data_IF_363649682861
#
_entry.id   IF_363649682861
#
_cell.length_a   1.000
_cell.length_b   1.000
_cell.length_c   1.000
_cell.angle_alpha   90.00
_cell.angle_beta   90.00
_cell.angle_gamma   90.00
#
_symmetry.space_group_name_H-M   'P 1'
#
loop_
_entity.id
_entity.type
_entity.pdbx_description
1 polymer ?
#
# COMPACT_ATOMS: atom_id res chain seq x y z
N UNK A 1 -33.53 24.64 8.77
CA UNK A 1 -32.87 24.45 9.51
C UNK A 1 -31.88 23.03 9.41
N UNK A 2 -32.50 22.38 9.34
CA UNK A 2 -32.01 20.87 9.49
C UNK A 2 -31.37 19.93 8.24
N UNK A 3 -31.25 20.52 7.32
CA UNK A 3 -30.28 19.44 6.19
C UNK A 3 -28.80 20.09 5.91
N UNK A 4 -28.57 21.03 6.22
CA UNK A 4 -27.04 21.22 6.09
C UNK A 4 -26.12 20.65 7.17
N UNK A 5 -26.74 20.41 8.75
CA UNK A 5 -25.47 20.20 9.29
C UNK A 5 -26.22 18.30 8.78
N UNK A 6 -26.76 17.52 8.55
CA UNK A 6 -27.10 16.23 8.03
C UNK A 6 -26.17 16.23 7.25
N UNK A 7 -26.09 16.90 6.16
CA UNK A 7 -24.88 16.34 4.69
C UNK A 7 -23.47 17.02 5.56
N UNK A 8 -23.05 17.74 6.27
CA UNK A 8 -21.60 17.76 6.66
C UNK A 8 -21.74 16.79 7.87
N UNK A 9 -22.21 16.22 8.57
CA UNK A 9 -22.25 15.17 9.76
C UNK A 9 -21.79 14.19 8.69
N UNK A 10 -22.32 13.88 7.57
CA UNK A 10 -22.49 12.44 7.00
C UNK A 10 -21.03 12.26 6.05
N UNK A 11 -20.49 13.65 5.10
CA UNK A 11 -19.64 13.69 4.80
C UNK A 11 -18.34 13.63 5.74
N UNK A 12 -18.29 14.08 7.42
CA UNK A 12 -17.42 13.66 7.87
C UNK A 12 -17.40 12.09 8.20
N UNK A 13 -18.66 11.72 8.92
CA UNK A 13 -18.01 10.55 9.10
C UNK A 13 -17.94 9.34 7.75
N UNK A 14 -17.94 9.47 6.78
CA UNK A 14 -17.42 9.53 5.36
C UNK A 14 -15.79 9.18 5.48
N UNK A 15 -15.27 10.32 5.60
CA UNK A 15 -13.97 10.79 5.55
C UNK A 15 -13.31 10.04 6.88
N UNK A 16 -13.88 10.31 8.12
CA UNK A 16 -13.42 9.69 9.06
C UNK A 16 -13.28 8.05 9.12
N UNK A 17 -14.18 7.29 8.64
CA UNK A 17 -14.56 6.09 7.60
C UNK A 17 -13.27 5.38 7.20
N UNK A 18 -12.48 6.52 5.86
CA UNK A 18 -11.85 6.21 5.42
C UNK A 18 -10.63 6.48 5.68
N UNK A 19 -10.40 7.46 6.97
CA UNK A 19 -8.50 7.21 7.87
C UNK A 19 -8.62 6.10 8.34
N UNK A 20 -10.00 5.39 9.13
CA UNK A 20 -10.10 4.37 9.42
C UNK A 20 -9.48 3.33 9.11
N UNK A 21 -9.97 3.01 7.70
CA UNK A 21 -9.53 1.81 6.53
C UNK A 21 -8.13 2.09 5.85
N UNK A 22 -7.33 3.40 6.08
CA UNK A 22 -6.51 3.72 5.70
C UNK A 22 -5.30 2.88 7.03
N UNK A 23 -5.92 3.38 7.98
CA UNK A 23 -5.43 3.12 9.77
C UNK A 23 -5.30 1.44 9.45
N UNK A 24 -6.13 0.71 9.24
CA UNK A 24 -6.47 -0.49 9.10
C UNK A 24 -5.23 -1.25 7.93
N UNK A 25 -5.38 -1.15 6.75
CA UNK A 25 -4.17 -1.38 5.76
C UNK A 25 -3.33 -1.39 6.21
N UNK A 26 -2.82 -0.03 6.81
CA UNK A 26 -1.53 0.40 7.12
C UNK A 26 -0.96 -0.85 8.65
N UNK A 27 -1.82 -1.06 9.35
CA UNK A 27 -1.76 -1.76 10.47
C UNK A 27 -1.69 -3.49 9.69
N UNK A 28 -2.60 -3.88 8.29
CA UNK A 28 -1.85 -5.28 7.98
C UNK A 28 -0.34 -5.44 7.21
N UNK A 29 0.08 -4.39 7.23
CA UNK A 29 1.95 -4.60 7.31
C UNK A 29 2.27 -4.91 8.40
N UNK A 30 2.28 -6.34 8.81
CA UNK A 30 2.30 -6.94 10.04
C UNK A 30 3.75 -6.57 10.42
N UNK A 31 5.16 -6.95 9.07
CA UNK A 31 6.26 -6.86 9.62
C UNK A 31 7.12 -5.83 9.22
N UNK A 32 6.76 -4.83 8.59
CA UNK A 32 7.47 -3.57 8.05
C UNK A 32 6.57 -1.95 8.14
N UNK A 33 5.68 -2.37 9.40
CA UNK A 33 4.49 -1.11 9.18
C UNK A 33 5.77 0.43 8.98
N UNK A 34 4.68 0.57 7.67
CA UNK A 34 5.00 1.81 7.08
C UNK A 34 5.01 3.13 7.43
N UNK A 35 5.67 4.04 7.66
CA UNK A 35 5.99 5.88 8.53
C UNK A 35 4.93 6.76 7.73
N UNK A 36 3.86 6.85 8.69
CA UNK A 36 2.66 7.90 8.50
C UNK A 36 3.32 9.24 7.57
N UNK A 37 4.10 9.41 7.55
CA UNK A 37 5.20 10.14 6.60
C UNK A 37 5.26 10.12 5.51
N UNK A 38 5.37 8.93 5.02
CA UNK A 38 5.13 8.61 3.53
C UNK A 38 3.89 7.99 3.34
N UNK A 39 2.77 7.43 3.82
CA UNK A 39 1.81 6.88 3.58
C UNK A 39 0.40 8.43 3.67
N UNK A 40 0.93 9.40 4.08
CA UNK A 40 -0.19 11.14 4.22
C UNK A 40 0.20 11.61 2.82
N UNK A 41 1.43 11.56 2.37
CA UNK A 41 1.44 12.65 1.39
C UNK A 41 0.95 11.90 -0.08
N UNK A 42 0.76 10.58 -0.17
CA UNK A 42 0.11 9.85 -1.23
C UNK A 42 -1.41 9.59 -0.98
N UNK A 43 -1.53 9.57 0.23
CA UNK A 43 -2.76 10.12 0.04
C UNK A 43 -3.45 11.23 -0.39
N UNK A 44 -2.89 12.12 0.31
CA UNK A 44 -3.23 13.92 -0.19
C UNK A 44 -3.15 13.93 -1.66
N UNK A 45 -2.16 12.93 -2.45
CA UNK A 45 -2.07 13.06 -4.04
C UNK A 45 -3.47 12.82 -4.52
N UNK A 46 -3.90 11.49 -4.17
CA UNK A 46 -4.93 10.97 -4.19
C UNK A 46 -6.25 11.81 -4.24
N UNK A 47 -6.45 12.59 -2.85
CA UNK A 47 -7.69 13.58 -2.96
C UNK A 47 -7.64 14.70 -3.79
N UNK A 48 -6.04 15.03 -4.30
CA UNK A 48 -5.99 16.27 -4.69
C UNK A 48 -4.90 16.02 -6.21
N UNK A 49 -3.88 15.84 -6.46
CA UNK A 49 -3.34 15.79 -7.61
C UNK A 49 -4.26 14.66 -8.48
N UNK A 50 -4.08 13.56 -7.99
CA UNK A 50 -5.28 12.29 -9.31
C UNK A 50 -6.70 13.16 -9.39
N UNK A 51 -7.09 13.56 -8.63
CA UNK A 51 -8.39 14.28 -9.31
C UNK A 51 -8.35 15.15 -9.44
N UNK A 52 -7.29 16.35 -9.54
CA UNK A 52 -7.29 17.55 -10.50
C UNK A 52 -7.00 17.29 -12.02
N UNK A 53 -6.25 16.36 -12.02
CA UNK A 53 -5.57 15.73 -13.08
C UNK A 53 -6.64 14.59 -14.02
N UNK A 54 -7.87 14.06 -12.97
CA UNK A 54 -8.69 13.51 -13.87
C UNK A 54 -9.95 13.97 -14.02
N UNK A 55 -10.14 14.83 -13.34
CA UNK A 55 -11.16 16.16 -13.62
C UNK A 55 -10.90 16.60 -15.10
N UNK A 56 -9.74 17.02 -14.96
CA UNK A 56 -9.32 18.18 -16.09
C UNK A 56 -9.35 17.21 -17.46
N UNK A 57 -9.05 15.98 -17.80
CA UNK A 57 -8.68 14.80 -18.65
C UNK A 57 -10.05 14.21 -19.50
N UNK A 58 -11.06 13.86 -17.84
CA UNK A 58 -12.47 13.06 -17.92
C UNK A 58 -13.17 14.22 -18.57
N UNK A 59 -13.17 15.86 -18.53
CA UNK A 59 -13.90 16.38 -19.28
C UNK A 59 -13.78 16.66 -20.36
N UNK A 60 -12.20 16.97 -20.89
CA UNK A 60 -11.81 17.08 -22.08
C UNK A 60 -12.04 15.93 -22.81
N UNK A 61 -12.34 14.61 -22.58
CA UNK A 61 -12.35 13.66 -23.53
C UNK A 61 -13.74 13.57 -23.82
N UNK A 62 -15.01 13.24 -22.66
CA UNK A 62 -16.19 13.96 -22.69
C UNK A 62 -16.86 14.65 -23.71
N UNK A 63 -16.09 16.39 -23.42
CA UNK A 63 -16.57 17.15 -24.63
C UNK A 63 -16.03 16.69 -26.22
N UNK A 64 -14.87 16.13 -26.45
CA UNK A 64 -14.77 15.53 -27.71
C UNK A 64 -15.50 14.55 -28.07
N UNK A 65 -15.73 13.71 -27.03
CA UNK A 65 -17.15 12.83 -27.67
C UNK A 65 -18.48 13.30 -27.88
N UNK A 66 -18.80 14.10 -27.07
CA UNK A 66 -19.67 14.13 -27.45
C UNK A 66 -20.53 15.20 -28.45
N UNK A 67 -19.31 15.70 -28.79
CA UNK A 67 -19.72 16.51 -30.54
C UNK A 67 -19.31 15.08 -31.70
N UNK A 68 -18.86 13.83 -31.53
CA UNK A 68 -19.19 13.01 -31.76
C UNK A 68 -19.79 11.95 -32.06
N UNK A 69 -20.41 11.83 -30.39
CA UNK A 69 -21.19 10.49 -30.66
C UNK A 69 -23.01 11.15 -29.76
N UNK A 70 -22.86 12.28 -29.27
CA UNK A 70 -24.08 12.45 -28.64
C UNK A 70 -23.43 12.90 -27.16
N UNK A 71 -24.10 13.44 -26.36
CA UNK A 71 -24.05 13.53 -24.54
C UNK A 71 -23.63 12.23 -23.66
N UNK A 72 -24.87 11.61 -24.14
CA UNK A 72 -25.45 10.39 -23.40
C UNK A 72 -24.42 9.29 -23.83
N UNK A 73 -23.80 9.09 -25.15
CA UNK A 73 -22.92 8.18 -25.40
C UNK A 73 -21.52 8.71 -25.24
N UNK A 74 -21.09 10.03 -24.43
CA UNK A 74 -19.99 10.48 -24.30
C UNK A 74 -20.16 9.93 -23.01
N UNK A 75 -20.47 10.27 -22.23
CA UNK A 75 -20.60 10.07 -20.70
C UNK A 75 -20.77 8.40 -20.70
N UNK A 76 -21.03 7.92 -20.89
CA UNK A 76 -21.03 6.18 -21.05
C UNK A 76 -19.59 5.72 -21.70
N UNK A 77 -19.32 6.48 -22.80
CA UNK A 77 -17.95 6.04 -23.22
C UNK A 77 -16.57 6.41 -22.08
N UNK A 78 -16.83 7.43 -21.85
CA UNK A 78 -15.54 8.24 -20.90
C UNK A 78 -15.70 7.45 -19.21
N UNK A 79 -17.20 6.87 -18.72
CA UNK A 79 -17.21 6.70 -17.37
C UNK A 79 -16.37 5.38 -17.37
N UNK A 80 -16.81 4.43 -18.55
CA UNK A 80 -15.94 2.96 -18.76
C UNK A 80 -14.47 2.85 -19.38
N UNK A 81 -14.26 3.69 -20.55
CA UNK A 81 -13.03 3.63 -21.33
C UNK A 81 -11.78 5.01 -20.77
N UNK A 82 -11.95 5.84 -20.51
CA UNK A 82 -11.45 7.19 -20.65
C UNK A 82 -11.06 6.95 -18.94
N UNK A 83 -12.26 7.23 -17.96
CA UNK A 83 -11.93 7.71 -16.52
C UNK A 83 -11.17 6.46 -15.98
N UNK A 84 -11.92 5.19 -15.88
CA UNK A 84 -10.35 4.32 -15.54
C UNK A 84 -9.11 4.18 -15.83
N UNK A 85 -8.88 5.15 -16.80
CA UNK A 85 -7.56 4.97 -17.31
C UNK A 85 -6.61 6.03 -17.03
N UNK A 86 -7.39 7.30 -16.83
CA UNK A 86 -6.94 8.50 -16.26
C UNK A 86 -6.34 8.61 -15.09
N UNK A 87 -7.40 7.87 -14.44
CA UNK A 87 -7.34 8.03 -12.82
C UNK A 87 -6.19 6.39 -12.46
N UNK A 88 -6.47 6.21 -12.87
CA UNK A 88 -5.41 4.78 -12.38
C UNK A 88 -4.19 5.31 -12.68
N UNK A 89 -4.27 5.77 -13.77
CA UNK A 89 -2.62 6.58 -13.87
C UNK A 89 -2.57 7.93 -13.22
N UNK A 90 -3.24 8.83 -13.42
CA UNK A 90 -2.93 9.59 -12.22
C UNK A 90 -2.62 9.55 -10.47
N UNK A 91 -3.35 7.96 -10.20
CA UNK A 91 -3.31 7.82 -8.81
C UNK A 91 -1.50 6.88 -9.04
N UNK A 92 -1.11 6.06 -9.60
CA UNK A 92 -0.21 5.41 -10.26
C UNK A 92 1.42 6.02 -9.88
N UNK A 93 1.07 7.64 -10.63
CA UNK A 93 2.12 8.69 -10.91
C UNK A 93 2.24 8.62 -9.42
N UNK A 94 1.64 8.90 -8.81
CA UNK A 94 2.04 8.78 -7.17
C UNK A 94 2.55 7.60 -6.82
N UNK A 95 2.40 6.77 -6.82
CA UNK A 95 3.13 5.33 -6.38
C UNK A 95 4.88 5.76 -7.31
N UNK A 96 4.46 5.88 -8.78
CA UNK A 96 5.90 5.79 -9.47
C UNK A 96 7.00 6.81 -8.50
N UNK A 97 6.11 8.23 -8.23
CA UNK A 97 7.59 9.52 -7.45
C UNK A 97 7.46 8.68 -6.57
N UNK A 98 6.73 8.34 -6.12
CA UNK A 98 7.25 8.07 -4.01
C UNK A 98 8.11 6.80 -3.99
N UNK A 99 8.18 5.48 -4.94
CA UNK A 99 9.06 4.80 -4.89
C UNK A 99 10.30 5.11 -5.99
N UNK A 100 10.46 6.13 -7.11
CA UNK A 100 11.60 6.97 -7.21
C UNK A 100 12.17 7.82 -6.06
N UNK A 101 11.40 8.30 -5.33
CA UNK A 101 11.93 9.25 -4.15
C UNK A 101 12.50 8.27 -2.87
N UNK A 102 11.88 7.02 -2.72
CA UNK A 102 12.43 6.42 -1.43
C UNK A 102 13.44 5.76 -2.59
N UNK A 103 13.70 5.20 -3.64
CA UNK A 103 15.00 5.08 -4.29
C UNK A 103 16.28 6.24 -4.19
N UNK A 104 15.85 6.83 -4.51
CA UNK A 104 16.96 7.96 -4.58
C UNK A 104 17.43 8.24 -3.24
N UNK A 105 16.59 8.14 -2.03
CA UNK A 105 16.96 8.05 -0.68
C UNK A 105 17.51 7.46 -0.10
N UNK A 106 17.31 6.04 -0.10
CA UNK A 106 18.22 4.90 -0.04
C UNK A 106 19.13 5.18 -0.23
N UNK A 107 19.69 5.47 -1.59
CA UNK A 107 20.87 5.27 -2.29
C UNK A 107 21.84 6.40 -1.75
N UNK A 108 21.10 7.36 -0.75
CA UNK A 108 22.54 8.26 -0.42
C UNK A 108 22.28 8.10 0.74
N UNK A 109 21.01 7.33 1.81
CA UNK A 109 21.39 7.59 3.21
C UNK A 109 21.37 6.03 3.74
N UNK A 110 20.80 5.32 2.79
CA UNK A 110 20.49 3.48 3.24
C UNK A 110 19.63 3.56 4.08
N UNK A 111 18.64 3.83 3.89
CA UNK A 111 17.45 3.80 4.78
C UNK A 111 16.11 4.10 3.86
N UNK A 112 15.09 3.17 4.35
CA UNK A 112 13.62 3.46 3.99
C UNK A 112 13.50 3.35 2.48
N UNK A 113 13.43 1.71 2.11
CA UNK A 113 12.74 1.44 0.69
C UNK A 113 11.88 1.26 0.71
N UNK A 114 10.98 2.10 -0.36
CA UNK A 114 9.47 0.81 -1.07
C UNK A 114 10.18 -0.30 -1.37
N UNK A 115 10.16 -1.20 -0.58
CA UNK A 115 10.81 -2.31 -0.75
C UNK A 115 9.75 -3.32 -0.68
N UNK A 116 8.77 -4.11 -0.85
CA UNK A 116 7.60 -4.44 -0.46
C UNK A 116 6.66 -4.47 -1.72
N UNK A 117 5.66 -5.54 -1.94
CA UNK A 117 4.45 -5.51 -2.15
C UNK A 117 3.40 -5.05 -0.98
N UNK A 118 3.86 -5.15 0.00
CA UNK A 118 2.98 -5.20 1.20
C UNK A 118 2.92 -3.32 1.09
N UNK A 119 4.42 -2.39 1.04
CA UNK A 119 4.30 -1.41 1.17
C UNK A 119 3.39 -0.64 -0.57
N UNK A 120 3.48 -0.99 -1.35
CA UNK A 120 3.31 -1.11 -2.71
C UNK A 120 1.16 -1.03 -2.38
N UNK A 121 0.82 -2.25 -1.67
CA UNK A 121 -0.37 -2.31 -0.90
C UNK A 121 -1.27 -1.25 -0.71
N UNK A 122 0.11 -0.64 0.74
CA UNK A 122 -0.40 0.40 1.57
C UNK A 122 -0.66 1.48 0.85
N UNK A 123 0.77 2.05 0.12
CA UNK A 123 0.46 2.70 -0.54
C UNK A 123 -0.27 3.39 -1.53
N UNK A 124 -0.27 1.90 -2.78
CA UNK A 124 -1.83 2.08 -3.31
C UNK A 124 -3.33 2.00 -3.14
N UNK A 125 -3.42 1.30 -1.65
CA UNK A 125 -4.63 1.80 -1.41
C UNK A 125 -4.80 2.72 -1.06
N UNK A 126 -3.74 3.79 -0.41
CA UNK A 126 -3.17 5.82 0.62
C UNK A 126 -4.40 6.33 -0.14
N UNK A 127 -3.28 6.60 -1.93
CA UNK A 127 -3.90 7.19 -3.03
C UNK A 127 -5.33 7.00 -3.20
N UNK A 128 -6.01 4.95 -3.09
CA UNK A 128 -6.98 4.84 -3.38
C UNK A 128 -8.03 5.67 -2.86
N UNK A 129 -7.66 5.63 -1.16
CA UNK A 129 -8.98 5.73 -0.36
C UNK A 129 -9.17 7.75 -0.12
N UNK A 130 -7.37 8.36 -0.27
CA UNK A 130 -7.64 9.78 -0.74
C UNK A 130 -8.49 10.16 -1.92
N UNK A 131 -8.74 9.22 -3.33
CA UNK A 131 -9.27 9.44 -4.75
C UNK A 131 -10.60 9.61 -3.98
N UNK A 132 -11.41 8.16 -3.43
CA UNK A 132 -12.28 7.73 -3.61
C UNK A 132 -13.44 8.90 -2.32
N UNK A 133 -12.48 9.43 -1.71
CA UNK A 133 -13.03 10.69 -0.88
C UNK A 133 -13.81 11.88 -1.43
N UNK A 134 -12.85 12.40 -2.63
CA UNK A 134 -13.22 13.49 -3.45
C UNK A 134 -14.57 12.95 -4.59
N UNK A 135 -14.40 11.69 -5.20
CA UNK A 135 -14.91 11.51 -5.96
C UNK A 135 -16.52 10.47 -5.09
N UNK A 136 -16.81 10.07 -4.15
CA UNK A 136 -17.82 9.96 -2.97
C UNK A 136 -18.39 11.47 -3.12
N UNK A 137 -17.95 12.46 -2.62
CA UNK A 137 -18.53 13.41 -2.41
C UNK A 137 -18.78 14.22 -3.56
N UNK A 138 -17.94 13.99 -5.02
CA UNK A 138 -18.86 14.43 -6.03
C UNK A 138 -19.86 13.55 -6.47
N UNK A 139 -20.24 12.60 -6.40
CA UNK A 139 -21.05 11.65 -6.29
C UNK A 139 -22.66 12.21 -5.42
N UNK A 140 -22.29 12.60 -4.30
CA UNK A 140 -23.26 13.12 -3.11
C UNK A 140 -23.68 14.12 -3.54
N UNK A 141 -22.99 15.16 -4.45
CA UNK A 141 -23.65 16.53 -5.06
C UNK A 141 -24.76 16.56 -6.25
N UNK A 142 -23.89 14.95 -6.88
CA UNK A 142 -24.54 14.57 -8.19
C UNK A 142 -26.37 14.03 -8.08
N UNK A 143 -25.99 12.78 -7.35
CA UNK A 143 -27.20 11.97 -7.38
C UNK A 143 -27.80 11.60 -5.83
N UNK A 144 -27.11 12.75 -4.83
CA UNK A 144 -27.49 12.86 -3.25
C UNK A 144 -27.21 11.81 -2.46
N UNK A 145 -27.75 12.08 -1.17
CA UNK A 145 -27.39 10.98 0.00
C UNK A 145 -27.52 9.60 -0.30
N UNK A 146 -28.45 9.00 -0.59
CA UNK A 146 -28.66 7.08 -0.90
C UNK A 146 -27.51 6.96 -1.57
N UNK A 147 -27.27 7.41 -2.70
CA UNK A 147 -25.71 7.12 -3.73
C UNK A 147 -25.02 6.95 -2.81
N UNK A 148 -24.23 8.35 -2.16
CA UNK A 148 -23.29 8.41 -1.35
C UNK A 148 -23.30 7.15 -0.38
N UNK A 149 -24.60 7.21 0.27
CA UNK A 149 -24.16 6.15 1.29
C UNK A 149 -24.50 4.60 1.11
N UNK A 150 -24.32 4.41 -0.33
CA UNK A 150 -24.61 3.03 -0.71
C UNK A 150 -23.03 2.93 -1.53
N UNK A 151 -22.85 3.69 -1.91
CA UNK A 151 -21.07 3.75 -2.20
C UNK A 151 -20.04 3.77 -0.80
N UNK A 152 -20.43 4.38 0.45
CA UNK A 152 -19.84 4.22 1.34
C UNK A 152 -19.38 2.71 2.12
N UNK A 153 -20.86 2.52 1.91
CA UNK A 153 -21.35 1.03 2.74
C UNK A 153 -20.22 0.28 1.81
N UNK A 154 -20.27 -0.46 0.61
CA UNK A 154 -20.45 -1.26 -0.34
C UNK A 154 -18.97 -1.00 -1.13
N UNK A 155 -18.59 0.21 -1.64
CA UNK A 155 -17.45 0.90 -2.66
C UNK A 155 -16.66 1.07 -2.33
N UNK A 156 -16.28 1.34 -0.72
CA UNK A 156 -15.26 1.91 0.31
C UNK A 156 -13.90 1.35 -0.18
N UNK A 157 -13.56 0.30 -0.63
CA UNK A 157 -12.42 -0.04 -0.73
C UNK A 157 -12.03 -0.50 -1.89
N UNK A 158 -13.07 -0.21 -3.10
CA UNK A 158 -12.45 -0.58 -4.18
C UNK A 158 -11.79 0.29 -4.85
N UNK A 159 -11.66 1.75 -4.76
CA UNK A 159 -9.94 2.50 -5.53
C UNK A 159 -8.89 1.78 -4.66
N UNK A 160 -9.00 1.43 -3.40
CA UNK A 160 -8.22 1.10 -2.83
C UNK A 160 -7.60 -0.37 -3.15
N UNK A 161 -8.46 -1.21 -4.04
CA UNK A 161 -8.07 -2.43 -4.20
C UNK A 161 -7.42 -2.23 -5.68
N UNK A 162 -7.84 -1.34 -6.59
CA UNK A 162 -7.79 -0.93 -7.89
C UNK A 162 -5.97 -0.72 -7.90
N UNK A 163 -6.12 0.20 -7.14
CA UNK A 163 -4.43 1.13 -7.39
C UNK A 163 -3.75 0.81 -6.27
N UNK A 164 -3.64 -0.88 -5.70
CA UNK A 164 -2.75 -1.57 -5.09
C UNK A 164 -2.73 -2.31 -6.25
N UNK A 165 -2.88 -3.11 -7.40
CA UNK A 165 -2.34 -3.64 -8.41
C UNK A 165 -1.21 -2.94 -9.02
N UNK A 166 -1.47 -1.38 -9.46
CA UNK A 166 -0.29 -0.69 -9.56
C UNK A 166 0.62 -1.09 -8.72
N UNK A 167 0.70 -0.49 -6.83
CA UNK A 167 1.72 -0.66 -5.87
C UNK A 167 1.93 -2.21 -6.00
N UNK A 168 1.46 -2.96 -5.88
CA UNK A 168 1.93 -4.35 -6.44
C UNK A 168 3.21 -4.63 -7.25
N UNK A 169 3.23 -4.14 -8.60
CA UNK A 169 3.67 -4.19 -9.69
C UNK A 169 5.20 -3.28 -9.15
N UNK A 170 5.09 -2.43 -9.32
CA UNK A 170 6.15 -1.57 -8.37
C UNK A 170 6.56 -2.22 -7.05
N UNK A 171 6.31 -2.43 -5.96
CA UNK A 171 6.90 -3.29 -5.11
C UNK A 171 7.50 -4.84 -5.50
N UNK A 172 7.44 -5.33 -6.72
CA UNK A 172 8.21 -6.40 -6.79
C UNK A 172 9.34 -6.39 -7.78
N UNK A 173 9.32 -4.51 -7.94
CA UNK A 173 10.93 -4.35 -8.80
C UNK A 173 11.86 -4.49 -7.99
N UNK A 174 12.04 -4.51 -6.82
CA UNK A 174 13.25 -5.32 -5.56
C UNK A 174 13.67 -6.32 -5.49
N UNK A 175 12.28 -7.30 -6.39
CA UNK A 175 12.50 -9.11 -6.04
C UNK A 175 12.84 -9.44 -7.56
N UNK A 176 13.09 -8.56 -8.71
CA UNK A 176 13.57 -9.29 -10.24
C UNK A 176 14.97 -8.86 -10.88
N UNK A 177 15.89 -9.67 -11.11
CA UNK A 177 17.00 -8.95 -12.14
C UNK A 177 16.98 -8.31 -13.39
N UNK A 178 15.96 -8.44 -14.00
CA UNK A 178 15.70 -8.25 -15.28
C UNK A 178 15.29 -7.05 -15.65
N UNK A 179 15.66 -6.15 -16.14
CA UNK A 179 15.49 -4.52 -16.41
C UNK A 179 14.32 -4.51 -16.75
N UNK A 180 13.80 -5.53 -17.75
CA UNK A 180 12.76 -5.76 -18.75
C UNK A 180 11.54 -6.10 -17.31
N UNK A 181 11.82 -7.04 -16.95
CA UNK A 181 10.90 -6.90 -15.94
C UNK A 181 10.31 -5.34 -14.96
N UNK A 182 11.50 -4.87 -14.41
CA UNK A 182 11.12 -4.03 -13.82
C UNK A 182 10.64 -2.80 -13.54
N UNK A 183 10.44 -2.74 -15.72
CA UNK A 183 9.37 -1.78 -16.19
C UNK A 183 7.86 -2.52 -16.76
N UNK A 184 7.86 -4.29 -17.03
CA UNK A 184 6.52 -4.86 -17.33
C UNK A 184 5.53 -5.22 -15.99
N UNK A 185 5.98 -5.22 -14.79
CA UNK A 185 5.33 -5.46 -13.52
C UNK A 185 4.64 -4.00 -13.12
N UNK A 186 5.13 -2.90 -13.12
CA UNK A 186 4.46 -1.78 -13.04
C UNK A 186 2.91 -1.51 -14.41
N UNK A 187 3.78 -2.01 -15.70
CA UNK A 187 2.75 -2.05 -16.44
C UNK A 187 1.96 -3.26 -16.42
N UNK A 188 2.16 -4.01 -16.02
CA UNK A 188 0.47 -4.93 -15.83
C UNK A 188 -0.01 -5.04 -14.28
N UNK A 189 0.94 -4.15 -13.44
CA UNK A 189 -0.01 -3.86 -12.36
C UNK A 189 -1.03 -2.81 -12.42
N UNK A 190 -0.72 -1.54 -13.24
CA UNK A 190 -1.62 -0.27 -13.61
C UNK A 190 -2.31 -1.01 -15.01
N UNK A 191 -2.54 -2.05 -15.60
CA UNK A 191 -3.18 -2.71 -16.92
C UNK A 191 -4.18 -3.39 -15.76
N UNK A 192 -3.81 -4.09 -14.85
CA UNK A 192 -4.81 -4.49 -14.38
C UNK A 192 -5.44 -3.81 -13.42
N UNK A 193 -5.12 -2.77 -13.00
CA UNK A 193 -6.07 -1.70 -11.88
C UNK A 193 -7.24 -1.34 -13.16
N UNK A 194 -6.70 -0.55 -14.06
CA UNK A 194 -7.52 -0.34 -15.21
C UNK A 194 -8.82 -0.99 -16.08
N UNK A 195 -8.28 -2.26 -16.22
CA UNK A 195 -8.97 -2.99 -16.42
C UNK A 195 -10.81 -3.45 -15.21
N UNK A 196 -10.35 -3.52 -14.15
CA UNK A 196 -11.39 -3.97 -12.76
C UNK A 196 -11.34 -2.53 -12.60
N UNK A 197 -11.24 -1.89 -12.73
CA UNK A 197 -12.12 -0.05 -12.37
C UNK A 197 -12.85 -0.17 -13.51
N UNK A 198 -12.39 -0.26 -15.14
CA UNK A 198 -13.37 -0.59 -16.43
C UNK A 198 -14.40 -1.50 -16.03
N UNK A 199 -14.27 -2.50 -15.95
CA UNK A 199 -15.11 -3.71 -15.48
C UNK A 199 -16.43 -3.17 -14.40
N UNK A 200 -15.81 -2.31 -13.27
CA UNK A 200 -16.48 -2.00 -12.08
C UNK A 200 -17.57 -1.12 -12.75
N UNK A 201 -16.98 0.21 -13.30
CA UNK A 201 -17.67 1.17 -14.30
C UNK A 201 -18.84 0.51 -15.18
N UNK A 202 -18.43 -0.38 -16.22
CA UNK A 202 -19.49 -1.30 -17.12
C UNK A 202 -20.26 -1.86 -16.43
N UNK A 203 -20.19 -2.62 -15.36
CA UNK A 203 -20.95 -3.10 -14.16
C UNK A 203 -21.95 -2.42 -13.96
N UNK A 204 -21.27 -1.11 -13.42
CA UNK A 204 -22.08 -0.05 -12.80
C UNK A 204 -23.26 0.52 -13.74
N UNK A 205 -22.76 0.77 -15.11
CA UNK A 205 -23.88 1.61 -16.08
C UNK A 205 -24.32 0.66 -16.70
N UNK A 206 -24.43 -1.10 -16.64
CA UNK A 206 -25.35 -1.40 -17.46
C UNK A 206 -26.15 -2.24 -16.60
N UNK A 207 -25.56 -2.79 -15.65
CA UNK A 207 -26.26 -3.67 -14.57
C UNK A 207 -26.22 -3.47 -13.01
N UNK A 208 -25.72 -2.00 -12.94
CA UNK A 208 -26.69 -1.13 -11.36
C UNK A 208 -25.75 -2.17 -10.25
N UNK A 209 -26.81 -2.18 -9.24
CA UNK A 209 -25.82 -2.51 -8.21
C UNK A 209 -25.31 -4.10 -7.97
N UNK A 210 -25.30 -4.81 -8.91
CA UNK A 210 -24.46 -6.27 -9.65
C UNK A 210 -22.61 -5.63 -9.81
N UNK A 211 -22.58 -4.51 -9.88
CA UNK A 211 -21.14 -3.90 -9.76
C UNK A 211 -20.53 -4.43 -8.21
N UNK A 212 -21.10 -3.81 -7.09
CA UNK A 212 -20.76 -4.17 -5.69
C UNK A 212 -20.53 -5.58 -5.47
N UNK A 213 -21.07 -6.32 -6.04
CA UNK A 213 -21.02 -8.09 -5.95
C UNK A 213 -20.14 -8.35 -7.01
N UNK A 214 -19.61 -7.88 -8.21
CA UNK A 214 -17.81 -7.53 -8.69
C UNK A 214 -16.79 -7.25 -7.68
N UNK A 215 -17.30 -5.91 -7.39
CA UNK A 215 -16.27 -5.51 -6.26
C UNK A 215 -15.80 -6.22 -5.01
N UNK A 216 -17.30 -7.14 -4.39
CA UNK A 216 -16.71 -8.23 -3.20
C UNK A 216 -16.01 -9.36 -3.49
N UNK A 217 -16.13 -9.79 -4.80
CA UNK A 217 -15.29 -10.24 -5.62
C UNK A 217 -13.56 -10.04 -6.07
N UNK A 218 -13.57 -9.13 -6.19
CA UNK A 218 -12.33 -8.11 -6.06
C UNK A 218 -11.39 -7.96 -4.46
N UNK A 219 -12.81 -7.91 -4.05
CA UNK A 219 -11.94 -7.63 -2.51
C UNK A 219 -11.84 -8.96 -1.82
N UNK A 220 -12.07 -10.27 -2.34
CA UNK A 220 -11.88 -11.08 -1.67
C UNK A 220 -10.41 -11.59 -2.26
N UNK A 221 -10.01 -11.12 -3.60
CA UNK A 221 -8.75 -12.01 -4.16
C UNK A 221 -7.34 -11.05 -4.23
N UNK A 222 -8.52 -9.54 -3.29
CA UNK A 222 -7.28 -8.78 -2.75
C UNK A 222 -6.98 -9.42 -1.22
N UNK A 223 -7.94 -9.72 -0.48
CA UNK A 223 -7.24 -10.70 0.88
C UNK A 223 -6.64 -11.57 0.82
N UNK A 224 -6.97 -12.14 -0.39
CA UNK A 224 -6.50 -13.45 -0.90
C UNK A 224 -4.97 -13.31 -0.79
N UNK A 225 -4.59 -12.12 -1.93
CA UNK A 225 -3.40 -11.50 -2.29
C UNK A 225 -2.45 -11.62 -0.82
N UNK A 226 -2.90 -10.56 -0.17
CA UNK A 226 -2.49 -9.89 1.25
C UNK A 226 -2.12 -11.02 1.97
N UNK A 227 -3.00 -12.19 2.45
CA UNK A 227 -2.64 -13.34 2.68
C UNK A 227 -1.50 -14.22 2.25
N UNK A 228 -1.19 -14.71 0.98
CA UNK A 228 -0.52 -15.14 0.08
C UNK A 228 0.62 -14.23 0.31
N UNK A 229 1.07 -12.99 0.32
CA UNK A 229 2.11 -12.36 0.79
C UNK A 229 2.80 -12.22 2.49
N UNK A 230 1.74 -12.00 3.09
CA UNK A 230 2.11 -12.13 4.51
C UNK A 230 2.24 -13.52 4.69
N UNK A 231 2.43 -14.79 4.17
CA UNK A 231 2.91 -15.65 4.55
C UNK A 231 4.32 -16.19 3.60
N UNK A 232 4.61 -15.78 2.68
CA UNK A 232 5.72 -15.28 1.87
C UNK A 232 6.55 -14.66 2.64
N UNK A 233 6.65 -13.61 3.31
CA UNK A 233 7.01 -12.65 4.16
C UNK A 233 7.18 -13.58 5.60
N UNK A 234 6.47 -14.34 6.30
CA UNK A 234 6.98 -15.17 7.06
C UNK A 234 7.65 -16.31 6.95
N UNK A 235 7.75 -16.86 5.53
CA UNK A 235 8.68 -18.04 5.55
C UNK A 235 10.05 -17.01 5.32
N UNK A 236 9.93 -15.90 4.56
CA UNK A 236 11.45 -15.46 4.46
C UNK A 236 12.22 -14.98 5.53
N UNK A 237 11.32 -14.38 6.37
CA UNK A 237 11.99 -14.21 7.92
C UNK A 237 12.37 -15.19 8.93
N UNK A 238 11.60 -16.76 8.49
CA UNK A 238 11.94 -17.86 9.00
C UNK A 238 13.02 -18.27 8.79
N UNK A 239 13.29 -18.12 7.36
CA UNK A 239 14.21 -18.59 6.58
C UNK A 239 15.94 -18.32 6.87
N UNK A 240 15.63 -16.39 6.66
CA UNK A 240 16.86 -15.84 6.51
C UNK A 240 17.58 -15.44 8.24
N UNK A 241 16.39 -15.73 8.94
CA UNK A 241 17.10 -15.52 10.50
C UNK A 241 17.14 -17.07 10.95
N UNK A 242 17.34 -17.36 10.72
CA UNK A 242 17.66 -19.15 11.05
C UNK A 242 19.42 -18.90 11.07
N UNK A 243 20.41 -18.29 10.14
CA UNK A 243 21.66 -18.21 10.15
C UNK A 243 22.07 -17.43 11.15
N UNK A 244 21.52 -16.47 11.42
CA UNK A 244 21.62 -15.32 12.33
C UNK A 244 21.60 -15.96 13.84
N UNK A 245 20.73 -16.76 14.18
CA UNK A 245 20.71 -17.81 15.36
C UNK A 245 22.10 -17.88 15.93
N UNK A 246 22.85 -18.41 14.80
CA UNK A 246 24.23 -19.20 14.79
C UNK A 246 25.27 -18.86 14.79
N UNK A 247 25.11 -17.31 14.41
CA UNK A 247 26.09 -16.50 14.78
C UNK A 247 25.59 -15.51 15.96
N UNK A 248 25.13 -16.11 16.74
CA UNK A 248 24.63 -15.01 18.06
C UNK A 248 24.11 -13.74 18.13
N UNK A 249 23.84 -13.01 16.48
CA UNK A 249 23.50 -11.55 15.76
C UNK A 249 21.80 -11.97 16.78
N UNK A 250 20.68 -13.12 17.17
CA UNK A 250 19.48 -13.08 17.28
C UNK A 250 19.89 -14.63 18.05
N UNK A 251 18.73 -14.33 19.38
CA UNK A 251 18.62 -15.38 20.14
C UNK A 251 17.38 -16.34 19.61
N UNK A 252 17.36 -17.68 20.22
CA UNK A 252 16.64 -18.61 20.00
C UNK A 252 14.94 -18.05 20.25
N UNK A 253 15.22 -17.29 21.35
CA UNK A 253 13.60 -16.98 21.87
C UNK A 253 13.36 -15.64 20.46
N UNK A 254 13.66 -15.06 20.22
CA UNK A 254 13.78 -14.01 19.37
C UNK A 254 13.15 -14.43 17.96
N UNK A 255 13.70 -15.71 17.60
CA UNK A 255 13.71 -16.62 16.64
C UNK A 255 12.16 -16.99 16.25
N UNK A 256 12.28 -17.44 17.43
CA UNK A 256 10.86 -18.03 17.69
C UNK A 256 9.23 -17.60 17.68
N UNK A 257 9.67 -16.04 18.11
CA UNK A 257 8.60 -15.22 17.82
C UNK A 257 8.61 -13.93 16.08
N UNK A 258 9.50 -13.64 16.06
CA UNK A 258 9.99 -12.84 14.92
C UNK A 258 8.86 -13.42 13.37
N UNK A 259 9.19 -14.61 13.05
CA UNK A 259 8.13 -14.76 11.85
C UNK A 259 6.77 -15.00 12.41
N UNK A 260 5.84 -14.68 13.29
CA UNK A 260 4.64 -14.60 13.92
C UNK A 260 4.50 -13.50 14.41
N UNK A 261 3.13 -12.71 13.50
CA UNK A 261 2.76 -11.24 14.32
C UNK A 261 2.23 -11.59 15.61
N UNK A 262 1.25 -12.35 16.04
CA UNK A 262 0.60 -12.48 17.36
C UNK A 262 1.50 -13.02 18.41
N UNK A 263 2.41 -13.82 17.91
CA UNK A 263 3.67 -13.95 19.71
C UNK A 263 4.35 -12.81 19.46
N UNK A 264 4.58 -12.05 18.77
CA UNK A 264 5.50 -10.96 18.70
C UNK A 264 4.68 -9.91 19.73
N UNK A 265 3.23 -9.62 19.22
CA UNK A 265 2.45 -8.86 19.53
C UNK A 265 1.93 -9.31 21.31
N UNK A 266 1.82 -10.45 21.32
CA UNK A 266 1.82 -10.95 22.84
C UNK A 266 2.84 -10.80 23.70
N UNK A 267 4.37 -10.73 23.39
CA UNK A 267 5.35 -10.40 24.00
C UNK A 267 5.77 -8.97 24.53
N UNK A 268 5.14 -8.26 23.45
CA UNK A 268 4.85 -6.78 23.46
C UNK A 268 4.23 -6.49 24.74
N UNK A 269 2.98 -6.86 24.01
CA UNK A 269 2.25 -6.40 25.69
C UNK A 269 1.81 -7.17 26.99
N UNK A 270 2.90 -8.57 26.86
CA UNK A 270 3.22 -8.59 28.21
C UNK A 270 4.21 -7.70 28.84
N UNK A 271 5.08 -7.11 27.99
CA UNK A 271 6.29 -6.62 28.57
C UNK A 271 5.53 -4.94 28.97
N UNK A 272 4.67 -4.71 28.54
CA UNK A 272 3.70 -3.47 28.81
C UNK A 272 2.96 -3.54 29.75
N UNK A 273 2.23 -5.15 30.03
CA UNK A 273 1.64 -5.39 31.19
C UNK A 273 2.32 -5.28 32.35
N UNK A 274 4.08 -6.04 32.05
CA UNK A 274 4.66 -6.12 33.40
C UNK A 274 5.27 -4.65 33.68
N UNK A 275 5.03 -3.74 33.20
CA UNK A 275 5.71 -1.85 33.53
C UNK A 275 6.82 -2.15 32.78
N UNK A 276 7.56 -2.84 32.03
CA UNK A 276 9.31 -3.28 31.51
C UNK A 276 9.23 -2.85 29.90
N UNK A 277 8.89 -1.22 30.06
CA UNK A 277 8.58 -0.17 28.93
C UNK A 277 9.65 -0.13 28.70
N UNK A 278 11.01 0.02 29.22
CA UNK A 278 11.95 0.07 28.83
C UNK A 278 12.89 -0.68 27.42
N UNK A 279 12.38 -1.83 28.56
CA UNK A 279 12.60 -3.10 27.47
C UNK A 279 12.12 -3.41 26.09
N UNK A 280 10.41 -2.98 26.56
CA UNK A 280 9.45 -2.92 25.22
C UNK A 280 10.46 -1.81 24.28
N UNK A 281 10.66 -0.70 24.45
CA UNK A 281 11.04 -0.16 23.32
C UNK A 281 12.45 -1.14 22.40
N UNK A 282 13.36 -1.18 23.33
CA UNK A 282 14.13 -2.04 23.46
C UNK A 282 14.57 -2.92 21.88
N UNK A 283 13.41 -3.85 22.51
CA UNK A 283 13.19 -5.43 21.86
C UNK A 283 12.33 -4.73 20.77
N UNK A 284 11.51 -3.48 20.58
CA UNK A 284 10.99 -3.41 19.36
C UNK A 284 11.57 -2.88 18.48
N UNK A 285 12.94 -2.17 18.69
CA UNK A 285 13.99 -1.42 17.74
C UNK A 285 14.84 -2.63 17.11
N UNK A 286 15.33 -4.03 18.22
CA UNK A 286 16.07 -4.70 18.01
C UNK A 286 14.92 -6.25 16.59
N UNK A 287 14.03 -6.20 17.59
CA UNK A 287 13.01 -7.11 16.29
C UNK A 287 12.96 -6.03 14.58
N UNK A 288 12.45 -5.01 14.60
CA UNK A 288 12.54 -4.22 13.50
C UNK A 288 13.84 -4.36 12.90
N UNK A 289 14.64 -3.73 13.32
CA UNK A 289 16.15 -3.71 12.59
C UNK A 289 16.19 -5.86 12.18
N UNK A 290 15.95 -6.64 13.19
CA UNK A 290 16.39 -8.48 12.66
C UNK A 290 14.97 -8.69 11.39
N UNK A 291 14.28 -8.15 11.48
CA UNK A 291 13.22 -8.50 10.25
C UNK A 291 13.50 -7.46 8.98
N UNK A 292 14.00 -6.62 9.11
CA UNK A 292 14.49 -5.74 8.10
C UNK A 292 15.88 -6.19 7.39
N UNK A 293 16.61 -6.86 8.36
CA UNK A 293 18.36 -7.54 8.07
C UNK A 293 17.06 -9.12 7.51
N UNK A 294 16.46 -9.53 7.44
CA UNK A 294 15.96 -10.64 6.68
C UNK A 294 15.48 -10.65 5.48
N UNK A 295 14.83 -9.26 5.13
CA UNK A 295 14.20 -8.82 3.65
C UNK A 295 15.47 -8.18 3.50
N UNK A 296 16.54 -7.54 3.38
CA UNK A 296 17.41 -7.06 3.19
C UNK A 296 18.47 -8.38 2.37
N UNK A 297 18.40 -9.52 3.22
CA UNK A 297 19.37 -10.65 2.86
C UNK A 297 18.72 -11.62 1.92
N UNK A 298 17.32 -11.41 1.63
CA UNK A 298 16.56 -12.15 1.07
C UNK A 298 16.60 -11.46 -0.53
N UNK A 299 16.79 -10.09 -0.50
CA UNK A 299 16.58 -9.31 -1.76
C UNK A 299 18.17 -8.77 -2.53
N UNK A 300 18.91 -9.22 -1.11
CA UNK A 300 20.36 -9.57 -2.02
C UNK A 300 21.15 -10.41 -2.32
N UNK A 301 19.77 -11.78 -2.11
CA UNK A 301 20.20 -13.16 -3.18
C UNK A 301 19.03 -13.18 -4.47
N UNK A 302 18.24 -11.63 -4.72
CA UNK A 302 17.56 -11.63 -5.55
C UNK A 302 18.04 -10.12 -7.00
N UNK A 303 18.35 -9.32 -6.07
CA UNK A 303 18.60 -8.30 -7.04
C UNK A 303 20.81 -7.65 -6.75
N UNK A 304 20.90 -6.53 -6.93
CA UNK A 304 22.23 -6.03 -7.15
C UNK A 304 23.21 -6.59 -5.64
N UNK A 305 23.77 -7.36 -5.40
CA UNK A 305 24.56 -7.89 -4.12
C UNK A 305 25.55 -6.79 -3.61
N UNK A 306 25.96 -6.40 -3.90
CA UNK A 306 27.22 -5.13 -3.32
C UNK A 306 26.31 -4.06 -2.09
N UNK A 307 25.02 -3.33 -2.78
CA UNK A 307 24.89 -2.32 -1.49
C UNK A 307 23.96 -3.05 -0.79
N UNK A 308 23.74 -4.29 -0.88
CA UNK A 308 22.75 -5.07 0.25
C UNK A 308 22.81 -5.77 1.09
N UNK A 309 24.32 -6.61 0.86
CA UNK A 309 25.45 -6.66 1.67
C UNK A 309 26.05 -5.78 2.53
N UNK A 310 26.56 -4.65 2.07
CA UNK A 310 27.03 -3.29 3.29
C UNK A 310 25.79 -2.94 4.22
N UNK A 311 24.24 -3.28 3.75
CA UNK A 311 22.71 -2.93 4.52
C UNK A 311 22.61 -4.22 5.56
N UNK A 312 23.16 -5.51 5.32
CA UNK A 312 22.95 -6.04 6.01
C UNK A 312 24.13 -6.12 7.26
N UNK A 313 24.95 -5.90 6.81
CA UNK A 313 26.25 -5.61 7.89
C UNK A 313 25.73 -4.27 8.43
N UNK A 314 25.25 -3.13 8.28
CA UNK A 314 24.61 -1.74 9.29
C UNK A 314 24.10 -2.86 10.39
N UNK A 315 23.29 -3.08 9.51
CA UNK A 315 22.11 -3.57 10.55
C UNK A 315 22.34 -4.88 11.32
N UNK A 316 23.17 -5.88 10.93
CA UNK A 316 23.69 -6.28 12.17
C UNK A 316 24.81 -5.57 13.33
N UNK A 317 24.94 -4.57 12.84
CA UNK A 317 25.61 -3.69 13.87
C UNK A 317 24.84 -3.08 14.48
N UNK A 318 23.55 -2.39 14.02
CA UNK A 318 22.67 -1.77 15.47
C UNK A 318 22.29 -2.37 15.81
N UNK A 319 22.11 -3.97 15.59
CA UNK A 319 21.67 -5.05 16.65
C UNK A 319 22.81 -5.14 17.87
N UNK A 320 23.41 -5.23 17.54
CA UNK A 320 24.74 -5.10 18.16
C UNK A 320 24.87 -4.37 19.54
N UNK A 321 24.94 -3.46 19.21
CA UNK A 321 24.70 -1.74 19.15
C UNK A 321 23.67 -1.18 20.13
N UNK A 322 22.34 -1.73 20.05
CA UNK A 322 21.24 -1.78 20.68
C UNK A 322 20.92 -2.68 21.99
N UNK A 323 21.85 -4.01 21.73
CA UNK A 323 21.67 -4.68 22.87
C UNK A 323 23.22 -4.35 23.83
N UNK A 324 24.42 -3.53 23.39
CA UNK A 324 25.15 -3.30 24.24
C UNK A 324 26.06 -4.38 24.26
N UNK A 325 26.65 -4.33 23.31
CA UNK A 325 27.94 -5.34 22.68
C UNK A 325 28.88 -4.82 21.69
N UNK A 326 29.93 -5.21 21.71
CA UNK A 326 31.39 -4.76 20.91
C UNK A 326 30.39 -4.57 18.80
N UNK A 327 30.79 -3.90 18.03
CA UNK A 327 30.36 -4.00 16.99
C UNK A 327 31.28 -5.26 16.26
N UNK A 328 31.11 -6.00 15.86
CA UNK A 328 31.76 -6.19 14.86
C UNK A 328 32.67 -6.27 13.60
N UNK A 329 33.98 -6.86 14.04
CA UNK A 329 34.73 -6.02 12.98
C UNK A 329 34.75 -6.52 11.71
N UNK A 330 34.99 -5.92 11.00
CA UNK A 330 34.76 -5.89 9.32
C UNK A 330 35.79 -7.14 9.11
N UNK A 331 35.66 -7.97 8.41
CA UNK A 331 36.65 -8.36 7.49
C UNK A 331 37.37 -8.18 6.38
N UNK A 332 38.29 -7.95 6.41
CA UNK A 332 38.95 -6.96 5.71
C UNK A 332 39.18 -7.95 4.05
#
# INVERSE_FOLDING_TARGET
MGGGDLSVTLVGVGVLQTVVYLLFIRAIDLYEREELGYVIPVFLWGMTGAVVISLFFNTLFAVIFSAAVGDEAAQVLTAIFVAPVVEECAKGLALLLAFVVASIVSLRKGGIEFSGVMDGIVYGSAVGFGFAIVEDISYYAQLGEETYVIRRIFGGFGHAAFTSLTGIGIGLIPWVRSPFLKVLLPVFGLAAAILVHALFNLTGTFFGPLAYGLELLVLLAYVILIVIWLAIERRTIRGELKDEVAAGTISAGEYAILPTYFARTFYYLRLIFSGRIAEWRRARKVHEAAVNLAFTKRLGRESYAAPQRRKAEILRRRIAELRGGPAPQLGS
#
